data_IF_427391367610
#
_entry.id   IF_427391367610
#
_cell.length_a   1.000
_cell.length_b   1.000
_cell.length_c   1.000
_cell.angle_alpha   90.00
_cell.angle_beta   90.00
_cell.angle_gamma   90.00
#
_symmetry.space_group_name_H-M   'P 1'
#
loop_
_entity.id
_entity.type
_entity.pdbx_description
1 polymer ?
#
# COMPACT_ATOMS: atom_id res chain seq x y z
N UNK A 1 -8.59 27.02 5.70
CA UNK A 1 -7.94 28.24 4.71
C UNK A 1 -8.37 27.99 3.36
N UNK A 2 -7.98 27.36 2.49
CA UNK A 2 -8.20 26.73 0.99
C UNK A 2 -9.51 26.36 0.76
N UNK A 3 -10.33 25.86 1.70
CA UNK A 3 -11.59 25.01 1.80
C UNK A 3 -12.77 25.90 1.74
N UNK A 4 -12.36 27.38 2.21
CA UNK A 4 -13.33 28.39 2.02
C UNK A 4 -12.87 29.14 0.78
N UNK A 5 -12.41 28.85 -0.16
CA UNK A 5 -11.57 29.69 -1.09
C UNK A 5 -11.82 29.37 -2.77
N UNK A 6 -12.56 27.75 -2.36
CA UNK A 6 -11.98 26.70 -3.52
C UNK A 6 -14.32 26.61 -3.45
N UNK A 7 -14.87 26.99 -4.54
CA UNK A 7 -16.31 26.77 -5.45
C UNK A 7 -16.76 25.60 -5.20
N UNK A 8 -17.14 25.15 -4.50
CA UNK A 8 -17.82 23.30 -4.52
C UNK A 8 -18.50 23.41 -5.82
N UNK A 9 -18.15 22.32 -6.55
CA UNK A 9 -19.11 21.70 -7.72
C UNK A 9 -20.22 20.96 -7.49
N UNK A 10 -21.32 22.12 -8.66
CA UNK A 10 -23.05 21.85 -8.02
C UNK A 10 -23.12 20.42 -7.83
N UNK A 11 -23.88 19.50 -6.31
CA UNK A 11 -23.94 18.55 -6.21
C UNK A 11 -25.15 17.88 -7.26
N UNK A 12 -24.10 16.58 -7.58
CA UNK A 12 -24.98 16.56 -8.92
C UNK A 12 -25.77 15.47 -8.47
N UNK A 13 -26.19 14.99 -7.46
CA UNK A 13 -26.43 13.69 -6.63
C UNK A 13 -27.67 14.11 -5.16
N UNK A 14 -29.26 14.11 -4.89
CA UNK A 14 -29.39 14.48 -3.90
C UNK A 14 -28.82 13.69 -2.99
N UNK A 15 -28.52 14.12 -1.61
CA UNK A 15 -28.23 13.89 -0.93
C UNK A 15 -29.11 12.14 -0.15
N UNK A 16 -28.58 11.36 0.34
CA UNK A 16 -29.27 10.09 0.35
C UNK A 16 -29.96 10.13 1.81
N UNK A 17 -31.47 9.84 1.33
CA UNK A 17 -32.38 10.03 2.69
C UNK A 17 -32.35 8.89 3.55
N UNK A 18 -31.69 7.66 3.40
CA UNK A 18 -31.39 7.03 4.68
C UNK A 18 -29.80 6.12 4.81
N UNK A 19 -29.64 6.03 6.09
CA UNK A 19 -28.35 5.21 6.04
C UNK A 19 -28.01 4.22 5.36
N UNK A 20 -29.34 3.37 4.83
CA UNK A 20 -28.82 2.19 4.24
C UNK A 20 -28.46 2.54 2.59
N UNK A 21 -29.50 3.75 1.80
CA UNK A 21 -28.86 3.85 1.02
C UNK A 21 -27.77 4.41 1.31
N UNK A 22 -27.14 5.37 1.93
CA UNK A 22 -25.62 5.92 1.78
C UNK A 22 -24.68 4.67 2.42
N UNK A 23 -25.00 3.40 2.28
CA UNK A 23 -23.82 2.34 2.28
C UNK A 23 -24.42 1.24 1.60
N UNK A 24 -25.30 0.81 1.25
CA UNK A 24 -25.59 -0.01 0.08
C UNK A 24 -25.50 0.12 -1.31
N UNK A 25 -26.30 1.87 -1.60
CA UNK A 25 -25.88 2.19 -3.20
C UNK A 25 -24.31 2.01 -3.43
N UNK A 26 -23.83 2.85 -2.88
CA UNK A 26 -22.56 2.96 -2.87
C UNK A 26 -21.77 1.90 -3.75
N UNK A 27 -22.09 0.47 -3.28
CA UNK A 27 -21.59 -0.96 -3.21
C UNK A 27 -22.59 -1.76 -4.58
N UNK A 28 -24.03 -1.00 -4.58
CA UNK A 28 -24.09 -1.82 -5.97
C UNK A 28 -23.95 -1.10 -7.20
N UNK A 29 -23.76 0.11 -6.95
CA UNK A 29 -23.23 0.92 -8.45
C UNK A 29 -22.02 0.52 -8.57
N UNK A 30 -21.16 0.41 -7.51
CA UNK A 30 -19.93 -0.13 -8.00
C UNK A 30 -19.36 -1.68 -8.53
N UNK A 31 -20.51 -2.25 -7.93
CA UNK A 31 -20.55 -4.10 -8.60
C UNK A 31 -21.04 -3.74 -9.63
N UNK A 32 -22.72 -3.02 -10.08
CA UNK A 32 -23.12 -2.84 -11.10
C UNK A 32 -22.52 -2.31 -12.53
N UNK A 33 -21.67 -0.87 -12.06
CA UNK A 33 -21.03 -0.39 -13.15
C UNK A 33 -20.05 -1.28 -13.41
N UNK A 34 -18.87 -2.14 -13.07
CA UNK A 34 -17.74 -2.74 -13.00
C UNK A 34 -17.62 -4.60 -13.45
N UNK A 35 -19.43 -5.12 -12.89
CA UNK A 35 -19.42 -6.11 -12.96
C UNK A 35 -18.78 -7.16 -12.00
N UNK A 36 -18.97 -7.93 -11.22
CA UNK A 36 -18.65 -8.74 -10.23
C UNK A 36 -17.19 -9.31 -10.39
N UNK A 37 -16.78 -9.60 -11.06
CA UNK A 37 -15.52 -10.19 -11.47
C UNK A 37 -14.25 -8.89 -11.50
N UNK A 38 -15.00 -8.24 -12.09
CA UNK A 38 -14.15 -6.59 -12.25
C UNK A 38 -14.10 -5.85 -10.97
N UNK A 39 -15.07 -6.33 -10.19
CA UNK A 39 -14.99 -5.62 -8.82
C UNK A 39 -13.91 -5.99 -7.55
N UNK A 40 -14.27 -7.17 -7.96
CA UNK A 40 -13.50 -7.84 -6.94
C UNK A 40 -12.10 -7.90 -6.96
N UNK A 41 -11.42 -8.01 -8.24
CA UNK A 41 -10.42 -7.63 -8.89
C UNK A 41 -9.82 -6.40 -8.31
N UNK A 42 -11.04 -5.28 -8.58
CA UNK A 42 -10.28 -4.36 -7.85
C UNK A 42 -10.09 -3.94 -6.55
N UNK A 43 -10.72 -4.53 -5.69
CA UNK A 43 -10.78 -5.18 -3.93
C UNK A 43 -10.03 -5.91 -3.97
N UNK A 44 -9.41 -7.04 -4.30
CA UNK A 44 -8.31 -7.62 -4.45
C UNK A 44 -6.60 -6.65 -4.41
N UNK A 45 -7.32 -6.11 -6.08
CA UNK A 45 -5.53 -5.28 -6.11
C UNK A 45 -5.54 -4.30 -5.07
N UNK A 46 -6.58 -3.70 -4.29
CA UNK A 46 -6.55 -2.35 -3.57
C UNK A 46 -5.82 -3.30 -2.06
N UNK A 47 -5.99 -4.14 -2.05
CA UNK A 47 -5.71 -5.24 -0.46
C UNK A 47 -4.17 -5.85 -0.72
N UNK A 48 -3.69 -6.59 -2.11
CA UNK A 48 -2.88 -7.25 -2.26
C UNK A 48 -1.33 -6.13 -2.66
N UNK A 49 -1.75 -5.23 -3.08
CA UNK A 49 -1.18 -4.07 -4.16
C UNK A 49 -0.04 -3.16 -2.54
N UNK A 50 -1.03 -3.48 -1.27
CA UNK A 50 -0.07 -3.27 -0.11
C UNK A 50 0.52 -3.58 0.90
N UNK A 51 -0.06 -5.39 0.64
CA UNK A 51 0.00 -6.29 1.57
C UNK A 51 1.71 -6.39 2.03
N UNK A 52 2.48 -6.43 0.90
CA UNK A 52 4.02 -6.96 0.64
C UNK A 52 5.11 -5.61 1.51
N UNK A 53 4.57 -4.39 1.17
CA UNK A 53 5.19 -3.40 1.93
C UNK A 53 4.62 -3.41 3.28
N UNK A 54 3.46 -3.35 3.47
CA UNK A 54 3.03 -3.41 4.45
C UNK A 54 3.41 -4.27 5.96
N UNK A 55 3.54 -5.42 5.28
CA UNK A 55 4.49 -6.76 5.99
C UNK A 55 5.82 -6.49 5.88
N UNK A 56 6.66 -6.07 5.50
CA UNK A 56 8.28 -5.88 5.45
C UNK A 56 8.70 -4.71 6.19
N UNK A 57 7.42 -3.58 6.34
CA UNK A 57 7.38 -2.70 7.11
C UNK A 57 6.88 -2.64 9.13
N UNK A 58 5.97 -3.50 9.11
CA UNK A 58 5.38 -3.88 10.49
C UNK A 58 6.15 -4.09 11.69
N UNK A 59 7.39 -4.89 10.92
CA UNK A 59 8.46 -5.19 12.15
C UNK A 59 10.40 -4.60 11.64
N UNK A 60 9.52 -3.04 11.29
CA UNK A 60 11.09 -2.12 10.76
C UNK A 60 12.24 -1.97 12.13
N UNK A 61 11.48 -1.74 13.61
CA UNK A 61 11.88 -1.37 14.19
C UNK A 61 12.46 -3.34 15.14
N UNK A 62 11.67 -3.17 15.18
CA UNK A 62 12.24 -4.90 16.13
C UNK A 62 13.88 -5.19 15.00
N UNK A 63 13.05 -5.48 13.66
CA UNK A 63 14.55 -5.17 12.78
C UNK A 63 15.81 -4.78 12.73
N UNK A 64 15.59 -3.55 13.35
CA UNK A 64 16.90 -2.78 12.95
C UNK A 64 17.56 -2.92 14.35
N UNK A 65 17.09 -2.99 15.20
CA UNK A 65 17.60 -4.12 17.08
C UNK A 65 18.15 -4.76 16.88
N UNK A 66 17.29 -5.70 16.04
CA UNK A 66 18.35 -7.13 16.08
C UNK A 66 19.35 -7.55 15.34
N UNK A 67 19.21 -6.14 14.18
CA UNK A 67 20.64 -5.97 13.83
C UNK A 67 21.59 -5.00 14.26
N UNK A 68 21.44 -4.99 15.47
CA UNK A 68 22.63 -4.26 16.38
C UNK A 68 22.25 -2.37 16.43
N UNK A 69 21.41 -2.19 15.37
CA UNK A 69 21.51 -0.32 15.53
C UNK A 69 20.84 -0.22 17.08
N UNK A 70 21.25 1.28 17.24
CA UNK A 70 20.88 1.75 18.61
C UNK A 70 19.67 2.47 18.05
N UNK A 71 18.88 3.10 19.15
CA UNK A 71 17.35 3.28 19.25
C UNK A 71 17.68 5.30 18.71
N UNK A 72 19.07 5.33 19.15
CA UNK A 72 19.03 6.88 18.33
C UNK A 72 19.88 6.94 17.10
N UNK A 73 20.27 5.82 16.53
CA UNK A 73 20.59 6.03 15.37
C UNK A 73 19.54 5.78 14.47
N UNK A 74 18.74 4.43 14.80
CA UNK A 74 17.68 4.71 13.66
C UNK A 74 16.48 5.84 14.08
N UNK A 75 16.32 6.56 15.07
CA UNK A 75 15.45 7.69 15.30
C UNK A 75 16.15 8.65 14.31
N UNK A 76 17.61 9.17 14.41
CA UNK A 76 18.07 9.96 13.72
C UNK A 76 17.74 10.02 12.04
N UNK A 77 18.09 8.53 11.65
CA UNK A 77 18.16 8.48 10.29
C UNK A 77 16.53 8.10 9.85
N UNK A 78 15.94 7.20 10.54
CA UNK A 78 14.23 7.73 9.93
C UNK A 78 14.11 8.71 9.80
N UNK A 79 14.16 9.81 11.00
CA UNK A 79 13.80 11.36 11.22
C UNK A 79 14.14 11.81 9.82
N UNK A 80 15.38 11.62 9.29
CA UNK A 80 15.92 12.40 7.86
C UNK A 80 16.08 11.38 6.75
N UNK A 81 16.39 10.05 6.90
CA UNK A 81 16.28 9.31 5.42
C UNK A 81 14.85 8.80 5.12
N UNK A 82 13.72 8.75 6.33
CA UNK A 82 12.29 8.66 5.84
C UNK A 82 11.45 9.53 5.35
N UNK A 83 11.79 10.92 5.78
CA UNK A 83 10.57 12.18 5.73
C UNK A 83 10.58 12.55 4.42
N UNK A 84 12.55 12.81 4.00
CA UNK A 84 12.37 13.73 2.49
C UNK A 84 12.44 12.75 1.77
N UNK A 85 12.79 12.06 1.31
CA UNK A 85 12.66 10.57 0.29
C UNK A 85 11.05 10.47 0.09
N UNK A 86 10.52 10.20 1.15
CA UNK A 86 8.84 10.17 1.07
C UNK A 86 8.16 11.46 0.40
N UNK A 87 8.42 12.65 1.09
CA UNK A 87 8.00 13.63 -0.03
C UNK A 87 8.13 13.91 -0.98
N UNK A 88 9.61 13.89 -1.48
CA UNK A 88 10.23 14.25 -2.97
C UNK A 88 9.38 12.68 -3.74
N UNK A 89 9.46 11.42 -3.31
CA UNK A 89 8.87 10.58 -3.95
C UNK A 89 7.16 11.28 -4.57
N UNK A 90 6.45 11.27 -3.20
CA UNK A 90 5.21 11.81 -3.43
C UNK A 90 5.49 13.03 -4.49
N UNK A 91 5.69 14.04 -4.51
CA UNK A 91 6.06 14.89 -5.46
C UNK A 91 6.14 14.43 -7.07
N UNK A 92 7.20 13.88 -6.76
CA UNK A 92 7.81 13.19 -8.30
C UNK A 92 6.81 11.94 -8.99
N UNK A 93 5.94 11.79 -7.91
CA UNK A 93 4.97 10.36 -8.28
C UNK A 93 4.30 11.28 -9.10
N UNK A 94 3.80 12.00 -8.42
CA UNK A 94 2.52 12.87 -9.19
C UNK A 94 3.12 13.83 -10.53
N UNK A 95 4.34 14.15 -10.63
CA UNK A 95 4.73 14.68 -11.87
C UNK A 95 5.04 13.61 -13.06
N UNK A 96 5.37 12.18 -12.71
CA UNK A 96 5.62 11.62 -13.14
C UNK A 96 4.16 10.62 -14.13
N UNK A 97 3.21 11.09 -13.19
CA UNK A 97 1.81 10.48 -13.40
C UNK A 97 1.73 11.36 -14.60
N UNK A 98 1.71 12.44 -14.83
CA UNK A 98 1.47 13.12 -15.89
C UNK A 98 1.85 13.13 -16.98
N UNK A 99 3.12 12.30 -17.33
CA UNK A 99 3.76 11.72 -18.40
C UNK A 99 3.07 10.30 -18.64
N UNK A 100 3.69 9.50 -17.57
CA UNK A 100 3.35 7.95 -17.38
C UNK A 100 1.55 7.55 -17.44
N UNK A 101 0.78 8.37 -16.98
CA UNK A 101 -0.43 7.72 -16.93
C UNK A 101 -0.53 6.71 -15.32
N UNK A 102 -1.45 7.03 -14.88
CA UNK A 102 -1.98 6.31 -13.64
C UNK A 102 -1.72 4.67 -13.91
N UNK A 103 -2.18 4.31 -14.96
CA UNK A 103 -1.79 2.91 -15.15
C UNK A 103 -0.23 2.08 -15.29
N UNK A 104 0.81 3.29 -16.07
CA UNK A 104 1.85 3.08 -15.88
C UNK A 104 2.75 3.08 -14.50
N UNK A 105 2.50 4.40 -13.93
CA UNK A 105 2.80 4.54 -12.88
C UNK A 105 2.84 3.86 -12.22
N UNK A 106 1.76 2.74 -11.52
CA UNK A 106 1.22 1.59 -10.62
C UNK A 106 2.21 0.31 -10.63
N UNK A 107 2.56 0.13 -12.53
CA UNK A 107 3.55 -0.84 -12.69
C UNK A 107 5.15 -0.18 -12.71
N UNK A 108 5.43 0.95 -12.42
CA UNK A 108 6.80 0.81 -12.30
C UNK A 108 6.94 1.47 -10.78
N UNK A 109 6.39 1.91 -10.04
CA UNK A 109 6.38 2.20 -8.99
C UNK A 109 6.07 0.73 -8.00
N UNK A 110 5.03 -0.12 -8.49
CA UNK A 110 4.70 -1.38 -7.69
C UNK A 110 6.27 -2.19 -8.30
N UNK A 111 6.71 -2.29 -9.14
CA UNK A 111 8.26 -3.17 -9.41
C UNK A 111 8.93 -2.43 -8.69
N UNK A 112 9.49 -0.95 -8.58
CA UNK A 112 10.03 -0.20 -7.36
C UNK A 112 10.36 -0.54 -5.88
N UNK A 113 8.99 -0.76 -5.33
CA UNK A 113 8.60 -0.97 -4.14
C UNK A 113 8.63 -2.55 -3.97
N UNK A 114 8.53 -2.96 -4.66
CA UNK A 114 8.48 -4.97 -4.83
C UNK A 114 10.21 -5.25 -4.37
N UNK A 115 11.18 -4.48 -5.45
CA UNK A 115 12.62 -4.25 -5.31
C UNK A 115 13.21 -4.17 -4.01
N UNK A 116 12.51 -3.11 -3.56
CA UNK A 116 12.89 -2.48 -2.00
C UNK A 116 12.92 -3.58 -0.95
N UNK A 117 12.15 -3.97 -1.18
CA UNK A 117 11.74 -5.11 -0.02
C UNK A 117 13.04 -6.00 -0.12
N UNK A 118 13.28 -6.36 -1.07
CA UNK A 118 14.76 -7.43 -1.64
C UNK A 118 16.23 -6.69 -0.87
N UNK A 119 15.67 -5.41 -0.96
CA UNK A 119 16.87 -4.24 -0.21
C UNK A 119 17.12 -4.71 1.45
N UNK A 120 15.99 -4.93 2.43
CA UNK A 120 16.04 -5.40 3.27
C UNK A 120 16.56 -6.70 3.65
N UNK A 121 16.42 -7.57 3.00
CA UNK A 121 17.29 -9.03 2.54
C UNK A 121 18.40 -8.60 2.52
N UNK A 122 19.06 -7.55 1.86
CA UNK A 122 20.21 -7.56 1.79
C UNK A 122 21.08 -6.54 2.84
N UNK A 123 20.13 -5.93 3.69
CA UNK A 123 20.67 -5.37 4.84
C UNK A 123 20.85 -6.83 6.04
N UNK A 124 20.38 -7.74 6.14
CA UNK A 124 20.72 -8.92 6.80
C UNK A 124 22.04 -9.17 6.86
N UNK A 125 22.21 -8.97 5.57
CA UNK A 125 24.08 -9.72 4.91
C UNK A 125 25.08 -8.60 4.66
N UNK A 126 24.80 -7.17 4.78
CA UNK A 126 25.40 -6.20 4.92
C UNK A 126 25.94 -6.16 6.23
N UNK A 127 25.50 -6.37 7.24
CA UNK A 127 25.51 -6.05 8.74
C UNK A 127 25.24 -4.61 8.72
N UNK A 128 25.67 -4.22 10.30
CA UNK A 128 25.33 -2.78 10.72
C UNK A 128 26.33 -1.52 10.44
N UNK A 129 25.98 -0.92 9.71
CA UNK A 129 26.62 0.06 8.77
C UNK A 129 25.48 0.95 7.99
N UNK A 130 25.56 2.26 9.22
CA UNK A 130 24.63 3.66 9.20
C UNK A 130 24.13 3.63 7.62
N UNK A 131 25.33 3.92 6.74
CA UNK A 131 24.88 4.24 5.15
C UNK A 131 23.69 3.25 4.90
N UNK A 132 24.04 1.77 4.83
CA UNK A 132 23.00 0.38 4.65
C UNK A 132 21.73 1.19 5.31
N UNK A 133 21.55 1.42 6.57
CA UNK A 133 20.45 1.63 7.54
C UNK A 133 19.78 2.94 6.27
N UNK A 134 20.56 4.26 6.00
CA UNK A 134 20.15 4.99 5.72
C UNK A 134 19.84 5.12 4.44
N UNK A 135 20.40 3.93 3.32
CA UNK A 135 19.69 3.79 1.81
C UNK A 135 18.85 3.21 2.16
N UNK A 136 18.36 2.15 2.71
CA UNK A 136 17.47 0.97 2.75
C UNK A 136 15.98 2.31 2.97
N UNK A 137 16.27 2.94 4.30
CA UNK A 137 15.05 3.53 5.07
C UNK A 137 14.59 4.68 3.78
N UNK A 138 15.85 5.19 2.93
CA UNK A 138 15.39 6.11 2.33
C UNK A 138 14.70 5.77 0.73
N UNK A 139 15.42 4.77 0.49
CA UNK A 139 15.10 3.94 -0.97
C UNK A 139 13.48 3.40 -0.51
N UNK A 140 12.80 2.64 0.64
CA UNK A 140 11.87 2.51 1.31
C UNK A 140 10.65 3.54 1.09
N UNK A 141 11.03 4.76 1.82
CA UNK A 141 10.18 6.08 1.84
C UNK A 141 9.83 6.61 0.67
N UNK A 142 10.73 6.69 -0.31
CA UNK A 142 10.74 7.09 -1.53
C UNK A 142 10.14 6.13 -3.00
N UNK A 143 9.80 5.30 -2.49
CA UNK A 143 9.34 4.02 -2.70
C UNK A 143 7.84 4.17 -2.33
N UNK A 144 7.41 4.14 -1.37
CA UNK A 144 6.27 4.73 -0.71
C UNK A 144 5.48 5.68 -1.08
N UNK A 145 6.31 6.99 -1.25
CA UNK A 145 6.13 8.15 -1.59
C UNK A 145 4.98 8.24 -3.33
N UNK A 146 6.17 7.54 -4.04
CA UNK A 146 5.77 7.29 -5.49
C UNK A 146 4.85 6.43 -5.24
N UNK A 147 4.40 5.08 -4.61
CA UNK A 147 3.44 4.13 -4.85
C UNK A 147 2.11 5.02 -4.57
N UNK A 148 1.92 5.23 -3.24
CA UNK A 148 1.02 6.31 -2.64
C UNK A 148 0.46 6.86 -3.60
N UNK A 149 1.30 7.85 -4.28
CA UNK A 149 0.52 9.04 -5.20
C UNK A 149 0.37 8.48 -6.45
N UNK A 150 0.01 6.90 -6.74
CA UNK A 150 -0.16 6.49 -7.72
C UNK A 150 -1.98 5.48 -7.62
N UNK A 151 -1.41 4.83 -6.38
CA UNK A 151 -2.12 4.50 -5.59
C UNK A 151 -3.49 4.98 -5.67
N UNK A 152 -3.19 6.55 -4.75
CA UNK A 152 -4.40 7.70 -4.71
C UNK A 152 -5.25 7.91 -5.72
N UNK A 153 -4.30 8.60 -6.67
CA UNK A 153 -5.18 8.63 -7.94
C UNK A 153 -5.81 7.47 -8.36
N UNK A 154 -5.14 6.39 -8.74
CA UNK A 154 -6.29 5.05 -8.86
C UNK A 154 -7.70 5.20 -8.66
N UNK A 155 -7.16 4.53 -6.81
CA UNK A 155 -8.55 4.85 -6.46
C UNK A 155 -9.60 6.07 -6.36
N UNK A 156 -9.08 7.28 -6.34
CA UNK A 156 -9.90 8.50 -6.80
C UNK A 156 -10.50 8.01 -8.39
N UNK A 157 -9.85 7.61 -9.12
CA UNK A 157 -10.44 7.16 -10.54
C UNK A 157 -11.50 5.92 -10.77
N UNK A 158 -11.26 5.47 -9.60
CA UNK A 158 -12.18 3.99 -9.74
C UNK A 158 -13.60 4.23 -8.74
N UNK A 159 -13.67 5.58 -8.15
CA UNK A 159 -14.83 6.05 -7.74
C UNK A 159 -15.77 6.93 -8.54
N UNK A 160 -17.13 6.65 -8.20
CA UNK A 160 -18.19 7.07 -9.13
C UNK A 160 -18.51 8.71 -8.57
N UNK A 161 -18.22 9.79 -9.22
CA UNK A 161 -18.01 11.17 -8.87
C UNK A 161 -19.81 11.88 -7.97
N UNK A 162 -20.79 10.77 -8.41
CA UNK A 162 -22.06 10.77 -7.50
C UNK A 162 -22.12 9.80 -5.93
N UNK A 163 -21.08 8.92 -5.72
CA UNK A 163 -20.85 8.35 -4.69
C UNK A 163 -19.33 8.49 -3.95
N UNK A 164 -18.76 9.70 -4.25
CA UNK A 164 -16.93 9.63 -3.95
C UNK A 164 -16.61 9.42 -2.51
N UNK A 165 -16.69 10.19 -2.06
CA UNK A 165 -16.95 10.43 -0.26
C UNK A 165 -16.76 8.97 0.06
N UNK A 166 -17.92 7.64 -0.14
CA UNK A 166 -18.53 6.87 0.39
C UNK A 166 -17.74 5.64 -0.16
N UNK A 167 -17.27 5.62 -1.71
CA UNK A 167 -16.67 4.29 -2.16
C UNK A 167 -15.03 4.85 -1.98
N UNK A 168 -14.17 5.99 -1.56
CA UNK A 168 -13.27 6.48 -1.10
C UNK A 168 -12.50 5.81 -0.04
N UNK A 169 -13.85 6.54 0.48
CA UNK A 169 -13.72 6.04 2.27
C UNK A 169 -13.43 4.30 2.52
N UNK A 170 -14.31 3.69 1.97
CA UNK A 170 -14.42 2.32 1.77
C UNK A 170 -12.81 1.44 0.97
N UNK A 171 -12.39 2.02 0.03
CA UNK A 171 -11.52 1.48 -0.20
C UNK A 171 -9.67 2.53 0.26
N UNK A 172 -10.29 3.30 0.81
CA UNK A 172 -9.11 3.69 1.86
C UNK A 172 -9.15 2.63 2.84
N UNK A 173 -10.03 2.80 3.58
CA UNK A 173 -10.47 1.76 4.47
C UNK A 173 -9.84 0.01 4.27
N UNK A 174 -9.94 -0.41 3.13
CA UNK A 174 -9.77 -1.73 2.82
C UNK A 174 -8.20 -2.04 2.46
N UNK A 175 -7.59 -0.36 1.69
CA UNK A 175 -6.21 0.02 2.08
C UNK A 175 -4.95 -0.07 3.45
N UNK A 176 -6.00 0.19 4.57
CA UNK A 176 -4.91 -0.17 5.49
C UNK A 176 -5.63 -1.35 6.27
N UNK A 177 -6.63 -2.12 5.85
CA UNK A 177 -6.59 -4.05 6.28
C UNK A 177 -5.21 -4.26 6.38
N UNK A 178 -4.61 -4.52 5.30
CA UNK A 178 -3.35 -5.30 4.90
C UNK A 178 -2.48 -5.01 6.34
N UNK A 179 -1.88 -3.70 6.87
CA UNK A 179 -1.47 -3.18 8.11
C UNK A 179 -1.68 -3.91 8.96
N UNK A 180 -2.94 -3.80 9.17
CA UNK A 180 -3.48 -4.41 10.30
C UNK A 180 -3.27 -6.04 10.40
N UNK A 181 -3.22 -6.40 9.43
CA UNK A 181 -3.23 -8.20 9.70
C UNK A 181 -1.33 -8.51 9.50
N UNK A 182 -0.95 -7.86 9.10
CA UNK A 182 0.71 -7.74 9.36
C UNK A 182 0.98 -7.40 10.19
N UNK A 183 1.02 -6.22 11.14
CA UNK A 183 0.89 -5.90 12.72
C UNK A 183 0.95 -7.21 13.33
N UNK A 184 -0.55 -8.28 12.94
CA UNK A 184 -0.83 -8.80 13.69
C UNK A 184 0.21 -10.31 13.37
N UNK A 185 0.37 -10.42 12.71
CA UNK A 185 1.00 -12.29 11.93
C UNK A 185 2.54 -12.20 11.78
N UNK A 186 3.03 -10.97 11.55
CA UNK A 186 4.41 -10.65 11.42
C UNK A 186 5.40 -11.70 12.31
N UNK A 187 5.04 -11.09 13.22
CA UNK A 187 5.66 -12.02 14.32
C UNK A 187 6.08 -13.09 14.44
N UNK A 188 4.96 -13.68 14.15
CA UNK A 188 5.18 -15.26 14.00
C UNK A 188 5.55 -15.97 12.73
N UNK A 189 5.67 -15.00 12.06
CA UNK A 189 6.70 -15.57 10.60
C UNK A 189 8.07 -15.50 10.61
N UNK A 190 8.66 -14.36 11.22
CA UNK A 190 10.21 -14.16 12.10
C UNK A 190 10.61 -14.94 13.20
N UNK A 191 9.87 -15.11 14.38
CA UNK A 191 10.25 -15.60 15.45
C UNK A 191 9.92 -17.25 16.04
N UNK A 192 8.60 -17.86 15.16
CA UNK A 192 7.98 -19.02 15.03
C UNK A 192 6.51 -18.81 16.43
N UNK A 193 6.20 -19.87 16.58
CA UNK A 193 5.24 -20.14 17.44
C UNK A 193 3.83 -20.53 16.97
N UNK A 194 3.15 -21.15 17.97
CA UNK A 194 1.68 -21.34 18.29
C UNK A 194 0.76 -20.31 18.06
N UNK A 195 0.04 -20.64 16.79
CA UNK A 195 -1.40 -20.22 16.40
C UNK A 195 -2.50 -20.79 17.67
N UNK A 196 -3.05 -20.24 18.28
CA UNK A 196 -3.73 -20.74 19.84
C UNK A 196 -5.13 -19.97 19.78
N UNK A 197 -6.14 -20.78 19.76
CA UNK A 197 -7.61 -20.10 20.36
C UNK A 197 -7.55 -20.87 21.63
N UNK A 198 -7.70 -20.25 22.24
CA UNK A 198 -7.33 -20.55 23.54
C UNK A 198 -6.46 -21.30 24.20
N UNK A 199 -6.85 -22.74 25.08
CA UNK A 199 -5.75 -23.34 24.82
C UNK A 199 -5.64 -24.69 23.53
N UNK A 200 -6.49 -24.48 22.76
CA UNK A 200 -6.41 -25.34 21.27
C UNK A 200 -5.30 -24.55 20.60
N UNK A 201 -4.83 -25.09 20.05
CA UNK A 201 -3.16 -25.22 19.13
C UNK A 201 -3.51 -25.46 17.67
N UNK A 202 -4.07 -24.43 16.77
CA UNK A 202 -4.38 -24.80 15.19
C UNK A 202 -3.20 -25.12 14.98
N UNK A 203 -2.18 -24.27 14.43
CA UNK A 203 -0.69 -25.02 14.06
C UNK A 203 0.77 -24.25 14.42
N UNK A 204 1.54 -24.63 14.52
CA UNK A 204 3.05 -24.67 14.49
C UNK A 204 3.45 -23.86 13.16
N UNK A 205 4.14 -22.25 13.64
CA UNK A 205 4.78 -21.75 12.30
C UNK A 205 6.22 -21.81 13.01
N UNK A 206 7.19 -22.63 12.27
CA UNK A 206 8.67 -22.36 12.13
C UNK A 206 9.34 -20.83 12.17
N UNK A 207 10.30 -20.85 13.03
CA UNK A 207 10.87 -19.47 12.82
C UNK A 207 11.92 -19.35 11.51
N UNK A 208 10.77 -18.45 10.75
CA UNK A 208 11.87 -18.05 9.29
C UNK A 208 12.87 -17.36 9.37
N UNK A 209 13.10 -16.72 10.24
CA UNK A 209 14.15 -15.33 10.49
C UNK A 209 14.16 -14.27 9.65
N UNK A 210 14.72 -12.88 9.57
CA UNK A 210 14.81 -11.84 8.32
C UNK A 210 14.94 -12.21 7.47
N UNK A 211 15.82 -12.77 6.77
CA UNK A 211 16.03 -12.89 5.55
C UNK A 211 14.86 -13.60 5.15
N UNK A 212 14.77 -14.99 5.10
CA UNK A 212 13.31 -15.72 4.12
C UNK A 212 11.80 -14.68 4.58
N UNK A 213 11.98 -14.07 5.60
CA UNK A 213 10.79 -13.16 6.12
C UNK A 213 10.67 -12.16 4.70
N UNK A 214 11.39 -11.32 4.41
CA UNK A 214 11.06 -10.27 3.48
C UNK A 214 11.19 -11.31 2.32
N UNK A 215 11.95 -12.13 2.06
CA UNK A 215 11.17 -13.11 0.81
C UNK A 215 9.73 -12.97 0.30
N UNK A 216 9.41 -13.65 1.45
CA UNK A 216 7.98 -13.58 1.98
C UNK A 216 7.26 -12.93 1.88
N UNK A 217 7.89 -11.65 2.19
CA UNK A 217 7.01 -10.06 2.29
C UNK A 217 7.26 -9.78 0.45
N UNK A 218 8.19 -9.94 -0.23
CA UNK A 218 8.35 -9.57 -2.09
C UNK A 218 7.04 -10.89 -2.14
N UNK A 219 7.48 -12.10 -1.93
CA UNK A 219 6.09 -12.98 -2.75
C UNK A 219 4.93 -12.57 -2.07
N UNK A 220 4.44 -11.80 -1.35
CA UNK A 220 3.14 -11.39 -1.03
C UNK A 220 2.91 -9.96 -1.68
N UNK A 221 3.82 -9.24 -2.05
CA UNK A 221 3.50 -7.94 -2.98
C UNK A 221 3.04 -8.55 -4.30
N UNK A 222 3.59 -9.94 -5.23
CA UNK A 222 3.24 -10.34 -6.35
C UNK A 222 1.77 -10.70 -6.73
N UNK A 223 0.92 -10.68 -6.09
CA UNK A 223 -0.37 -11.11 -6.33
C UNK A 223 -0.93 -9.44 -6.76
N UNK A 224 -0.71 -8.55 -5.59
CA UNK A 224 -0.97 -7.29 -5.90
C UNK A 224 -0.48 -6.60 -8.00
N UNK A 225 0.84 -7.06 -8.03
CA UNK A 225 1.23 -6.73 -9.27
C UNK A 225 0.50 -7.41 -10.45
N UNK A 226 0.25 -9.31 -10.46
CA UNK A 226 -0.14 -9.61 -10.86
C UNK A 226 -1.33 -9.37 -11.46
N UNK A 227 -2.33 -8.66 -10.72
CA UNK A 227 -3.47 -7.89 -10.44
C UNK A 227 -3.83 -6.72 -11.94
N UNK A 228 -2.97 -6.55 -11.85
CA UNK A 228 -2.62 -4.96 -12.43
C UNK A 228 -2.99 -5.43 -13.77
N UNK A 229 -2.48 -6.45 -14.79
CA UNK A 229 -3.03 -6.90 -16.01
C UNK A 229 -4.25 -6.63 -16.30
N UNK A 230 -5.16 -7.23 -14.74
CA UNK A 230 -6.80 -6.58 -15.47
C UNK A 230 -7.15 -5.43 -14.74
N UNK A 231 -6.76 -5.24 -13.49
CA UNK A 231 -7.11 -3.72 -13.26
C UNK A 231 -6.99 -2.43 -13.64
N UNK A 232 -5.38 -2.30 -14.58
CA UNK A 232 -4.59 -1.16 -14.59
C UNK A 232 -3.59 -1.96 -15.72
N UNK A 233 -3.85 -2.17 -16.84
CA UNK A 233 -3.23 -2.57 -17.86
C UNK A 233 -2.46 -1.81 -18.38
N UNK A 234 -1.25 -1.90 -18.77
CA UNK A 234 -0.20 -1.31 -19.13
C UNK A 234 -0.41 -0.30 -20.58
N UNK A 235 -0.92 -0.84 -21.21
CA UNK A 235 -1.14 0.05 -22.38
C UNK A 235 -2.89 0.07 -22.22
N UNK A 236 -3.72 0.24 -21.32
CA UNK A 236 -5.11 0.50 -20.94
C UNK A 236 -5.06 2.28 -20.64
N UNK A 237 -5.82 2.86 -21.90
CA UNK A 237 -6.28 4.10 -21.86
C UNK A 237 -7.26 3.99 -20.20
N UNK A 238 -6.43 5.26 -19.79
CA UNK A 238 -7.17 5.81 -18.64
C UNK A 238 -8.67 6.54 -19.00
N UNK A 239 -9.44 6.28 -18.57
CA UNK A 239 -10.89 6.53 -18.93
C UNK A 239 -10.99 8.51 -18.26
N UNK A 240 -9.94 9.06 -17.91
CA UNK A 240 -9.53 10.44 -17.71
C UNK A 240 -9.67 11.25 -19.14
N UNK A 241 -9.53 10.94 -20.28
CA UNK A 241 -9.44 11.51 -21.00
C UNK A 241 -10.97 11.83 -21.99
N UNK A 242 -12.35 11.90 -21.57
CA UNK A 242 -13.40 11.59 -22.04
C UNK A 242 -14.29 12.06 -20.80
N UNK A 243 -13.93 13.44 -20.39
CA UNK A 243 -14.64 14.23 -19.48
C UNK A 243 -14.18 15.78 -19.63
#
# INVERSE_FOLDING_TARGET
IMTFMVKEPPASVRAPATLRQAIVEPFHEFIGRKGWVSAVAVLAFIFFYKLGDSMATALATPFYLDLGYSKTEIGMIAKNAGLWPNVIGGILGGVWMIKLGVNRALWVFGVLQALVILGFAWLVTAGHTLAGLASIIGAEAFGVGLGTAAFVAFTANTTNPAYTATQFALFTSLAATPRTLANSLTGFLVEGGDIRIGEIPLFHIDALGWERFFFVCFAAALPGMLLLFKVAPWNGTSEVRRA
#
